data_IF_963645167978
#
_entry.id   IF_963645167978
#
_cell.length_a   1.000
_cell.length_b   1.000
_cell.length_c   1.000
_cell.angle_alpha   90.00
_cell.angle_beta   90.00
_cell.angle_gamma   90.00
#
_symmetry.space_group_name_H-M   'P 1'
#
loop_
_entity.id
_entity.type
_entity.pdbx_description
1 polymer ?
#
# COMPACT_ATOMS: atom_id res chain seq x y z
N UNK A 1 -21.83 8.37 13.34
CA UNK A 1 -22.06 8.36 12.00
C UNK A 1 -21.49 9.07 11.17
N UNK A 2 -22.29 10.36 11.30
CA UNK A 2 -22.31 11.51 9.86
C UNK A 2 -20.93 11.96 9.58
N UNK A 3 -19.96 11.70 10.45
CA UNK A 3 -18.67 12.41 10.02
C UNK A 3 -17.57 11.47 9.81
N UNK A 4 -18.30 10.05 9.66
CA UNK A 4 -17.74 8.94 8.40
C UNK A 4 -18.30 9.05 7.33
N UNK A 5 -19.49 9.65 7.10
CA UNK A 5 -20.56 10.06 5.71
C UNK A 5 -19.65 10.99 5.30
N UNK A 6 -19.24 12.11 6.27
CA UNK A 6 -18.87 13.64 5.74
C UNK A 6 -17.38 13.06 4.83
N UNK A 7 -16.67 12.05 5.49
CA UNK A 7 -15.23 11.87 5.16
C UNK A 7 -15.44 10.99 3.86
N UNK A 8 -16.08 9.93 3.88
CA UNK A 8 -16.53 9.53 2.47
C UNK A 8 -17.12 10.23 1.83
N UNK A 9 -17.76 10.92 1.70
CA UNK A 9 -17.94 12.14 0.95
C UNK A 9 -17.06 13.04 0.40
N UNK A 10 -16.07 13.60 0.96
CA UNK A 10 -14.80 14.96 0.92
C UNK A 10 -14.33 13.68 0.04
N UNK A 11 -13.93 12.47 0.55
CA UNK A 11 -12.88 11.82 0.09
C UNK A 11 -13.46 11.42 -1.23
N UNK A 12 -14.43 10.94 -1.53
CA UNK A 12 -15.39 10.65 -2.82
C UNK A 12 -15.43 11.68 -3.57
N UNK A 13 -15.30 12.85 -3.59
CA UNK A 13 -15.13 14.31 -3.96
C UNK A 13 -14.12 14.80 -4.39
N UNK A 14 -12.63 14.42 -3.75
CA UNK A 14 -11.13 14.56 -4.16
C UNK A 14 -11.20 13.80 -5.18
N UNK A 15 -11.78 12.11 -5.47
CA UNK A 15 -11.41 11.30 -6.57
C UNK A 15 -10.74 11.80 -7.99
N UNK A 16 -11.97 13.24 -8.26
CA UNK A 16 -11.47 13.27 -9.82
C UNK A 16 -10.13 14.17 -10.10
N UNK A 17 -10.01 14.98 -8.82
CA UNK A 17 -8.47 15.51 -8.61
C UNK A 17 -7.43 14.48 -8.45
N UNK A 18 -7.81 13.58 -7.70
CA UNK A 18 -6.72 12.78 -7.42
C UNK A 18 -6.04 11.57 -8.53
N UNK A 19 -7.66 11.31 -9.52
CA UNK A 19 -7.67 10.89 -10.64
C UNK A 19 -6.90 11.79 -11.89
N UNK A 20 -7.12 12.75 -11.80
CA UNK A 20 -6.27 13.74 -12.68
C UNK A 20 -5.11 13.95 -12.60
N UNK A 21 -4.26 13.71 -11.39
CA UNK A 21 -2.90 13.49 -11.08
C UNK A 21 -2.41 12.35 -11.11
N UNK A 22 -3.25 11.86 -11.20
CA UNK A 22 -2.87 10.16 -11.07
C UNK A 22 -2.79 9.46 -13.02
N UNK A 23 -3.04 10.49 -13.97
CA UNK A 23 -2.83 10.46 -15.14
C UNK A 23 -4.35 9.49 -15.66
N UNK A 24 -5.27 8.90 -15.13
CA UNK A 24 -6.69 8.30 -15.15
C UNK A 24 -7.99 9.16 -14.76
N UNK A 25 -8.51 8.67 -15.59
CA UNK A 25 -10.36 8.26 -15.85
C UNK A 25 -10.94 9.53 -16.54
N UNK A 26 -11.88 8.18 -17.49
CA UNK A 26 -12.72 8.39 -18.71
C UNK A 26 -14.06 8.26 -17.30
N UNK A 27 -15.17 8.49 -17.72
CA UNK A 27 -16.48 8.84 -17.15
C UNK A 27 -17.04 7.19 -15.82
N UNK A 28 -16.58 5.96 -16.51
CA UNK A 28 -17.09 4.69 -15.31
C UNK A 28 -16.24 4.33 -14.36
N UNK A 29 -14.63 5.25 -14.37
CA UNK A 29 -13.67 4.67 -12.94
C UNK A 29 -14.25 5.57 -11.72
N UNK A 30 -15.60 6.86 -11.98
CA UNK A 30 -15.73 7.79 -10.95
C UNK A 30 -16.68 7.10 -9.63
N UNK A 31 -17.69 6.17 -10.24
CA UNK A 31 -18.07 5.55 -8.94
C UNK A 31 -17.74 4.74 -8.66
N UNK A 32 -16.76 3.86 -9.07
CA UNK A 32 -16.10 2.75 -8.66
C UNK A 32 -14.73 3.32 -7.56
N UNK A 33 -14.91 3.95 -7.50
CA UNK A 33 -13.77 5.12 -6.73
C UNK A 33 -14.11 5.70 -5.53
N UNK A 34 -15.34 5.70 -5.95
CA UNK A 34 -16.11 6.81 -4.65
C UNK A 34 -16.73 5.42 -4.03
N UNK A 35 -16.90 4.24 -4.45
CA UNK A 35 -17.39 3.90 -3.56
C UNK A 35 -16.56 2.73 -2.80
N UNK A 36 -15.68 2.69 -3.33
CA UNK A 36 -14.14 1.99 -2.98
C UNK A 36 -13.68 2.90 -1.78
N UNK A 37 -13.35 3.99 -1.86
CA UNK A 37 -12.94 5.26 -0.90
C UNK A 37 -14.34 5.37 0.74
N UNK A 38 -15.16 5.41 0.04
CA UNK A 38 -16.07 5.20 0.91
C UNK A 38 -16.19 4.08 1.86
N UNK A 39 -16.24 2.80 1.51
CA UNK A 39 -16.52 1.90 2.08
C UNK A 39 -14.73 1.80 3.17
N UNK A 40 -13.69 1.94 2.51
CA UNK A 40 -12.34 2.21 3.04
C UNK A 40 -12.22 3.25 4.46
N UNK A 41 -12.90 4.29 4.06
CA UNK A 41 -12.65 5.24 5.05
C UNK A 41 -14.39 5.07 6.29
N UNK A 42 -14.89 4.08 5.77
CA UNK A 42 -15.80 3.40 6.73
C UNK A 42 -14.98 2.20 7.78
N UNK A 43 -14.32 1.60 6.84
CA UNK A 43 -13.33 0.99 7.84
C UNK A 43 -12.52 1.41 8.79
N UNK A 44 -11.80 2.57 8.65
CA UNK A 44 -10.98 3.65 9.28
C UNK A 44 -12.22 3.79 10.14
N UNK A 45 -13.24 4.49 10.13
CA UNK A 45 -13.99 4.85 11.38
C UNK A 45 -14.70 4.12 12.31
N UNK A 46 -14.00 2.62 11.74
CA UNK A 46 -14.78 1.18 12.95
C UNK A 46 -13.29 0.99 13.27
N UNK A 47 -11.78 1.06 12.80
CA UNK A 47 -10.88 0.66 13.47
C UNK A 47 -10.06 1.92 14.42
N UNK A 48 -10.63 3.62 14.28
CA UNK A 48 -10.16 4.38 14.81
C UNK A 48 -10.80 4.27 15.90
N UNK A 49 -12.36 4.36 16.07
CA UNK A 49 -13.20 4.16 16.86
C UNK A 49 -13.94 5.79 16.94
N UNK A 50 -13.12 7.10 17.26
CA UNK A 50 -12.94 8.43 17.70
C UNK A 50 -12.77 8.97 16.63
N UNK A 51 -13.47 10.07 16.75
CA UNK A 51 -13.37 11.36 15.96
C UNK A 51 -11.69 12.40 16.15
N UNK A 52 -10.83 11.85 15.36
CA UNK A 52 -9.37 11.89 15.47
C UNK A 52 -7.96 12.37 14.60
N UNK A 53 -7.30 12.99 14.89
CA UNK A 53 -6.74 13.32 13.36
C UNK A 53 -5.80 12.25 12.65
N UNK A 54 -5.68 10.79 13.49
CA UNK A 54 -5.80 9.57 13.32
C UNK A 54 -6.69 8.95 12.06
N UNK A 55 -7.83 9.76 12.43
CA UNK A 55 -8.94 9.25 11.53
C UNK A 55 -8.49 9.95 9.72
N UNK A 56 -7.79 11.46 10.14
CA UNK A 56 -7.23 11.70 8.76
C UNK A 56 -6.35 11.40 8.04
N UNK A 57 -5.30 10.26 8.77
CA UNK A 57 -4.40 9.40 8.22
C UNK A 57 -4.81 8.11 7.64
N UNK A 58 -5.95 8.05 7.83
CA UNK A 58 -6.58 6.69 7.67
C UNK A 58 -7.42 6.89 5.88
N UNK A 59 -8.06 8.06 6.35
CA UNK A 59 -9.16 8.02 5.27
C UNK A 59 -8.31 8.85 3.84
N UNK A 60 -7.52 9.12 4.29
CA UNK A 60 -6.09 9.83 3.04
C UNK A 60 -5.42 8.80 3.01
N UNK A 61 -5.16 7.77 3.45
CA UNK A 61 -4.85 6.72 2.47
C UNK A 61 -5.96 5.70 1.61
N UNK A 62 -7.26 5.94 2.59
CA UNK A 62 -8.41 5.05 1.54
C UNK A 62 -8.83 6.28 0.51
N UNK A 63 -8.28 7.58 -0.04
CA UNK A 63 -8.27 7.95 -0.86
C UNK A 63 -7.84 7.56 -1.84
N UNK A 64 -6.36 7.42 -1.68
CA UNK A 64 -5.15 7.38 -2.47
C UNK A 64 -5.39 5.69 -2.63
N UNK A 65 -6.18 4.98 -2.11
CA UNK A 65 -6.03 3.49 -2.28
C UNK A 65 -6.41 3.03 -3.72
N UNK A 66 -7.61 3.50 -4.07
CA UNK A 66 -8.16 3.29 -5.27
C UNK A 66 -7.53 3.51 -6.76
N UNK A 67 -6.63 4.78 -6.54
CA UNK A 67 -6.05 5.71 -8.10
C UNK A 67 -4.51 4.58 -7.99
N UNK A 68 -3.85 3.97 -6.55
CA UNK A 68 -2.83 3.32 -6.71
C UNK A 68 -2.91 2.17 -7.31
N UNK A 69 -3.96 1.52 -6.87
CA UNK A 69 -4.44 0.18 -6.99
C UNK A 69 -4.69 0.23 -8.65
N UNK A 70 -5.12 0.94 -9.06
CA UNK A 70 -5.77 0.89 -10.79
C UNK A 70 -4.59 1.26 -11.22
N UNK A 71 -4.03 2.11 -10.75
CA UNK A 71 -2.40 2.50 -11.50
C UNK A 71 -1.40 1.84 -11.97
N UNK A 72 -1.31 1.13 -10.73
CA UNK A 72 -0.30 0.16 -10.46
C UNK A 72 -0.51 -1.85 -10.89
N UNK A 73 -2.25 -1.81 -11.15
CA UNK A 73 -2.80 -2.50 -11.99
C UNK A 73 -2.82 -2.84 -13.61
N UNK A 74 -2.86 -1.14 -14.19
CA UNK A 74 -2.48 -0.85 -15.64
C UNK A 74 -1.34 -0.60 -16.32
N UNK A 75 -0.54 0.82 -15.50
CA UNK A 75 0.66 0.76 -15.74
C UNK A 75 1.96 0.28 -14.80
N UNK A 76 1.92 -0.62 -14.33
CA UNK A 76 2.94 -1.42 -13.22
C UNK A 76 4.17 -0.44 -12.73
N UNK A 77 3.30 0.56 -12.46
CA UNK A 77 4.14 1.58 -11.85
C UNK A 77 3.67 2.61 -10.60
N UNK A 78 3.84 2.71 -9.42
CA UNK A 78 3.46 3.47 -8.58
C UNK A 78 3.55 4.94 -8.78
N UNK A 79 2.98 5.83 -8.74
CA UNK A 79 3.08 7.30 -8.58
C UNK A 79 3.20 7.79 -7.76
N UNK A 80 4.71 8.17 -7.49
CA UNK A 80 5.48 8.57 -6.33
C UNK A 80 5.05 9.68 -6.01
N UNK A 81 4.40 10.75 -7.02
CA UNK A 81 4.22 11.86 -7.14
C UNK A 81 2.80 12.03 -5.91
N UNK A 82 1.84 11.08 -5.70
CA UNK A 82 0.87 10.89 -4.88
C UNK A 82 1.29 10.52 -4.10
N UNK A 83 2.21 9.43 -3.43
CA UNK A 83 2.30 8.62 -1.87
C UNK A 83 3.28 9.21 -1.52
N UNK A 84 3.97 10.21 -1.79
CA UNK A 84 5.55 11.44 -1.23
C UNK A 84 4.31 12.05 -0.20
N UNK A 85 3.37 13.02 -0.46
CA UNK A 85 2.38 14.57 -0.16
C UNK A 85 2.01 13.32 0.94
N UNK A 86 1.00 12.39 0.46
CA UNK A 86 0.34 11.47 1.32
C UNK A 86 0.92 11.00 2.56
N UNK A 87 2.19 10.22 2.61
CA UNK A 87 3.01 9.63 3.51
C UNK A 87 3.21 11.06 4.66
N UNK A 88 3.45 12.06 3.71
CA UNK A 88 4.02 13.20 4.90
C UNK A 88 2.68 14.10 5.57
N UNK A 89 1.34 14.07 4.98
CA UNK A 89 -0.12 14.47 6.29
C UNK A 89 0.30 13.10 6.61
N UNK A 90 -0.21 12.30 6.54
CA UNK A 90 -0.57 10.85 7.46
C UNK A 90 0.86 11.03 8.84
N UNK A 91 2.25 11.46 8.33
CA UNK A 91 2.99 11.64 9.26
C UNK A 91 2.37 12.81 10.62
N UNK A 92 2.01 13.87 9.85
CA UNK A 92 1.67 15.23 10.51
C UNK A 92 0.35 14.75 11.10
N UNK A 93 -0.50 14.49 10.89
CA UNK A 93 -1.87 13.86 11.13
C UNK A 93 -1.70 12.49 12.78
N UNK A 94 -0.95 11.96 12.21
CA UNK A 94 -0.80 11.10 13.22
C UNK A 94 0.30 11.43 14.42
N UNK A 95 1.07 12.48 14.49
CA UNK A 95 2.25 12.95 14.78
C UNK A 95 1.12 14.04 15.83
N UNK A 96 -0.21 14.67 15.45
CA UNK A 96 -0.69 15.70 16.23
C UNK A 96 -1.55 14.58 17.00
N UNK A 97 -2.24 13.47 16.89
CA UNK A 97 -2.94 12.94 17.67
C UNK A 97 -1.87 12.11 18.57
N UNK A 98 -0.28 11.72 18.62
CA UNK A 98 0.14 11.41 19.65
C UNK A 98 0.49 12.62 20.75
N UNK A 99 0.25 13.75 19.99
CA UNK A 99 0.12 14.52 21.46
C UNK A 99 -1.57 14.61 22.42
N UNK A 100 -2.37 13.71 21.63
CA UNK A 100 -3.65 14.12 21.94
C UNK A 100 -3.86 12.84 23.09
N UNK A 101 -3.30 11.55 23.42
CA UNK A 101 -3.49 10.84 23.59
C UNK A 101 -2.30 10.30 24.50
N UNK A 102 -2.65 9.85 25.97
CA UNK A 102 -1.41 8.74 26.45
C UNK A 102 -1.11 7.60 25.88
N UNK A 103 0.17 7.56 25.72
CA UNK A 103 0.89 6.64 25.40
C UNK A 103 1.07 6.88 24.03
N UNK A 104 0.80 8.41 23.74
CA UNK A 104 0.98 8.68 21.77
C UNK A 104 2.24 8.74 21.73
N UNK A 105 3.57 8.75 22.42
CA UNK A 105 4.79 8.62 21.79
C UNK A 105 4.91 7.48 21.59
N UNK A 106 4.89 6.02 22.03
CA UNK A 106 5.16 4.98 21.88
C UNK A 106 4.12 4.69 20.67
N UNK A 107 3.07 4.56 20.72
CA UNK A 107 2.27 4.46 19.02
C UNK A 107 2.88 5.12 18.47
N UNK A 108 3.54 6.62 18.38
CA UNK A 108 3.95 6.50 17.00
C UNK A 108 5.94 6.20 16.57
N UNK A 109 6.01 5.94 17.91
CA UNK A 109 7.59 4.53 17.90
C UNK A 109 7.14 3.37 16.95
N UNK A 110 5.94 2.70 17.13
CA UNK A 110 5.42 1.60 16.26
C UNK A 110 4.83 2.05 15.16
N UNK A 111 4.29 3.09 14.83
CA UNK A 111 4.44 3.81 13.59
C UNK A 111 5.41 3.65 13.02
N UNK A 112 6.57 4.62 13.79
CA UNK A 112 7.76 4.64 12.58
C UNK A 112 8.09 3.61 12.50
N UNK A 113 8.80 2.55 13.16
CA UNK A 113 8.99 1.35 13.10
C UNK A 113 8.51 0.40 11.97
N UNK A 114 6.79 0.60 12.17
CA UNK A 114 7.11 -0.57 11.25
C UNK A 114 6.57 0.80 9.71
N UNK A 115 7.15 1.34 9.80
CA UNK A 115 7.06 2.37 8.13
C UNK A 115 8.76 1.96 7.71
N UNK A 116 9.81 1.71 8.80
CA UNK A 116 10.74 1.41 8.42
C UNK A 116 11.07 0.16 8.00
N UNK A 117 10.43 -0.91 8.89
CA UNK A 117 10.25 -2.46 8.71
C UNK A 117 9.66 -2.76 7.27
N UNK A 118 8.59 -1.85 7.16
CA UNK A 118 7.81 -1.82 5.77
C UNK A 118 9.05 -1.46 4.43
N UNK A 119 9.52 -0.46 4.60
CA UNK A 119 10.77 0.13 3.36
C UNK A 119 12.34 -0.53 3.24
N UNK A 120 11.91 -1.56 5.08
CA UNK A 120 13.69 -2.06 4.67
C UNK A 120 13.19 -3.27 4.24
N UNK A 121 12.28 -4.36 4.29
CA UNK A 121 11.57 -5.49 3.56
C UNK A 121 11.50 -5.20 1.81
N UNK A 122 11.16 -4.33 1.51
CA UNK A 122 10.78 -4.27 0.31
C UNK A 122 11.70 -3.60 -0.04
N UNK A 123 12.83 -3.01 -0.26
CA UNK A 123 14.39 -1.67 -0.54
C UNK A 123 15.03 -3.53 -0.57
N UNK A 124 15.08 -4.45 0.28
CA UNK A 124 15.47 -6.12 0.01
C UNK A 124 15.33 -6.58 -1.18
N UNK A 125 13.83 -7.14 -0.95
CA UNK A 125 13.20 -7.55 -2.30
C UNK A 125 13.63 -6.54 -3.58
N UNK A 126 13.65 -5.80 -3.73
CA UNK A 126 14.20 -4.68 -4.84
C UNK A 126 15.68 -4.61 -4.97
N UNK A 127 16.67 -5.27 -4.31
CA UNK A 127 17.77 -5.48 -4.49
C UNK A 127 17.74 -6.82 -5.28
N UNK A 128 17.67 -7.92 -4.17
CA UNK A 128 17.32 -9.19 -4.91
C UNK A 128 16.66 -9.36 -5.99
N UNK A 129 15.36 -8.58 -6.65
CA UNK A 129 15.12 -8.78 -7.58
C UNK A 129 15.57 -8.02 -8.76
N UNK A 130 17.03 -6.99 -8.54
CA UNK A 130 17.52 -6.56 -9.66
C UNK A 130 17.26 -5.61 -10.76
N UNK A 131 15.91 -4.77 -10.19
CA UNK A 131 14.82 -3.95 -11.16
C UNK A 131 13.81 -4.59 -11.21
N UNK A 132 13.38 -5.85 -10.82
CA UNK A 132 11.92 -6.63 -11.10
C UNK A 132 11.12 -5.44 -10.05
N UNK A 133 11.60 -4.70 -9.32
CA UNK A 133 10.75 -3.99 -8.01
C UNK A 133 10.79 -2.78 -8.06
N UNK A 134 9.33 -2.21 -8.22
CA UNK A 134 9.66 -0.55 -8.16
C UNK A 134 9.88 0.57 -7.00
N UNK A 135 10.52 1.98 -7.28
CA UNK A 135 11.16 2.29 -5.82
C UNK A 135 9.59 3.19 -5.32
N UNK A 136 8.76 2.84 -6.08
CA UNK A 136 7.20 3.15 -5.69
C UNK A 136 6.35 2.43 -4.52
N UNK A 137 7.29 1.09 -4.52
CA UNK A 137 6.14 0.09 -3.51
C UNK A 137 7.14 -0.10 -2.63
N UNK A 138 8.30 0.57 -2.39
CA UNK A 138 9.29 0.44 -1.03
C UNK A 138 8.44 1.76 -0.31
N UNK A 139 8.41 2.61 -0.50
CA UNK A 139 8.01 3.93 -0.50
C UNK A 139 6.18 3.71 -0.08
N UNK A 140 5.08 3.14 -0.91
CA UNK A 140 4.45 2.24 -0.25
C UNK A 140 3.79 1.27 0.89
N UNK A 141 5.11 0.63 0.83
CA UNK A 141 5.14 -0.16 2.04
C UNK A 141 5.84 0.49 3.52
N UNK A 142 6.48 1.98 3.05
CA UNK A 142 6.72 2.97 4.03
C UNK A 142 5.48 3.55 4.85
N UNK A 143 4.37 3.97 3.95
CA UNK A 143 3.11 4.67 4.30
C UNK A 143 2.19 3.84 4.74
N UNK A 144 1.89 2.21 4.48
CA UNK A 144 1.46 1.14 4.99
C UNK A 144 2.14 0.96 6.12
N UNK A 145 2.95 1.03 6.52
CA UNK A 145 3.70 0.32 7.86
C UNK A 145 3.41 1.59 8.75
N UNK A 146 3.28 2.36 8.33
CA UNK A 146 3.28 3.59 9.20
C UNK A 146 2.02 3.78 9.89
N UNK A 147 1.21 3.27 8.75
CA UNK A 147 -0.14 3.22 8.89
C UNK A 147 -0.99 2.14 10.11
N UNK A 148 -0.66 1.22 9.63
CA UNK A 148 -0.73 -0.04 10.36
C UNK A 148 -0.34 -0.30 11.67
N UNK A 149 1.25 0.31 11.83
CA UNK A 149 2.19 0.28 13.11
C UNK A 149 1.49 1.38 14.07
N UNK A 150 0.68 2.37 13.17
CA UNK A 150 -0.21 3.35 14.65
C UNK A 150 -1.40 2.43 15.10
N UNK A 151 -1.80 2.04 14.66
CA UNK A 151 -3.05 1.22 14.71
C UNK A 151 -2.64 0.08 16.06
N UNK A 152 -1.62 -0.83 15.58
CA UNK A 152 -0.79 -1.66 16.05
C UNK A 152 0.81 -2.37 15.90
N UNK A 153 1.36 -2.45 16.41
CA UNK A 153 2.54 -3.90 16.12
C UNK A 153 1.71 -5.09 15.43
N UNK A 154 0.86 -5.93 15.73
CA UNK A 154 0.29 -6.97 15.42
C UNK A 154 -0.46 -6.83 13.83
N UNK A 155 -0.82 -5.25 13.79
CA UNK A 155 -2.03 -4.90 12.49
C UNK A 155 -0.62 -4.81 11.89
N UNK A 156 0.07 -4.47 12.32
CA UNK A 156 1.36 -4.24 11.16
C UNK A 156 2.18 -5.33 10.66
N UNK A 157 2.63 -6.39 11.45
CA UNK A 157 2.87 -7.59 11.11
C UNK A 157 1.58 -8.52 10.24
N UNK A 158 0.61 -8.08 10.34
CA UNK A 158 -0.75 -8.97 9.67
C UNK A 158 -0.92 -8.40 8.58
N UNK A 159 -0.50 -6.86 8.18
CA UNK A 159 -0.80 -6.69 7.04
C UNK A 159 0.48 -6.82 6.15
N UNK A 160 1.26 -6.40 6.75
CA UNK A 160 2.89 -7.30 5.96
C UNK A 160 2.76 -8.63 5.13
N UNK A 161 2.13 -9.49 6.45
CA UNK A 161 2.11 -11.00 5.94
C UNK A 161 1.30 -11.35 4.76
N UNK A 162 0.24 -10.72 5.07
CA UNK A 162 -1.09 -10.82 4.23
C UNK A 162 -0.52 -10.01 2.72
N UNK A 163 -0.06 -8.92 2.93
CA UNK A 163 0.70 -8.83 1.37
C UNK A 163 1.58 -9.57 0.82
N UNK A 164 2.28 -10.43 1.55
CA UNK A 164 2.95 -11.54 0.81
C UNK A 164 2.56 -12.44 0.16
N UNK A 165 1.50 -13.22 1.89
CA UNK A 165 0.40 -14.61 0.90
C UNK A 165 -0.21 -14.27 0.11
N UNK A 166 -0.85 -12.84 -0.62
CA UNK A 166 -1.76 -13.11 -1.33
C UNK A 166 -1.20 -12.78 -3.00
N UNK A 167 0.52 -11.78 -2.73
CA UNK A 167 1.15 -12.23 -4.03
C UNK A 167 1.44 -13.47 -4.22
N UNK A 168 2.48 -14.30 -3.19
CA UNK A 168 2.67 -15.49 -3.42
C UNK A 168 1.22 -16.48 -4.13
N UNK A 169 0.08 -15.93 -3.52
CA UNK A 169 -0.92 -17.24 -4.02
C UNK A 169 -1.09 -16.82 -5.42
N UNK A 170 -0.80 -15.37 -6.15
CA UNK A 170 -1.04 -14.74 -7.28
C UNK A 170 -0.26 -15.26 -8.17
N UNK A 171 1.09 -15.58 -7.33
CA UNK A 171 2.63 -15.32 -8.44
C UNK A 171 2.82 -17.00 -8.59
N UNK A 172 3.00 -17.81 -7.09
CA UNK A 172 3.18 -18.95 -7.29
C UNK A 172 2.72 -19.81 -8.43
N UNK A 173 1.33 -19.77 -8.34
CA UNK A 173 0.54 -20.92 -10.05
C UNK A 173 1.19 -20.55 -11.45
N UNK A 174 1.36 -19.34 -11.20
CA UNK A 174 2.23 -18.78 -13.04
C UNK A 174 3.54 -19.30 -13.01
N UNK A 175 4.47 -19.53 -12.07
CA UNK A 175 5.76 -19.90 -12.01
C UNK A 175 5.96 -21.53 -11.92
N UNK A 176 5.03 -22.17 -11.72
CA UNK A 176 4.70 -23.57 -11.47
C UNK A 176 3.74 -23.76 -12.90
N UNK A 177 3.34 -22.62 -13.55
CA UNK A 177 2.73 -23.34 -14.61
C UNK A 177 3.92 -23.18 -15.89
N UNK A 178 4.90 -22.65 -15.53
CA UNK A 178 5.96 -22.09 -16.56
C UNK A 178 5.20 -21.01 -17.16
N UNK A 179 3.98 -20.12 -17.27
CA UNK A 179 3.43 -19.12 -17.76
C UNK A 179 4.45 -17.61 -17.77
N UNK A 180 5.02 -17.85 -16.81
CA UNK A 180 5.28 -16.27 -16.39
C UNK A 180 6.70 -16.13 -17.47
N UNK A 181 6.36 -15.20 -18.78
CA UNK A 181 7.46 -14.33 -19.23
C UNK A 181 8.85 -14.02 -18.53
N UNK A 182 9.67 -13.78 -19.21
CA UNK A 182 11.23 -13.24 -18.51
C UNK A 182 11.11 -11.77 -18.46
N UNK A 183 10.49 -11.17 -18.91
CA UNK A 183 10.39 -9.32 -18.34
C UNK A 183 9.03 -8.79 -18.30
N UNK A 184 7.84 -9.99 -17.38
CA UNK A 184 6.87 -9.24 -17.03
C UNK A 184 6.77 -8.78 -15.45
N UNK A 185 7.03 -7.76 -15.37
CA UNK A 185 6.69 -6.81 -14.32
C UNK A 185 5.40 -7.16 -13.60
N UNK A 186 5.64 -7.45 -12.13
CA UNK A 186 4.49 -7.75 -12.17
C UNK A 186 4.35 -6.70 -10.68
N UNK A 187 2.98 -6.13 -10.53
CA UNK A 187 2.24 -5.48 -9.89
C UNK A 187 2.23 -5.85 -8.20
N UNK A 188 2.76 -5.43 -7.30
CA UNK A 188 2.83 -5.97 -6.12
C UNK A 188 1.87 -4.70 -5.18
N UNK A 189 1.65 -3.28 -5.91
CA UNK A 189 0.50 -2.59 -5.14
C UNK A 189 -0.55 -3.35 -4.70
N UNK A 190 -1.12 -3.61 -5.57
CA UNK A 190 -2.81 -4.51 -5.20
C UNK A 190 -2.64 -5.36 -3.67
N UNK A 191 -1.25 -6.16 -3.97
CA UNK A 191 -1.78 -7.09 -2.97
C UNK A 191 -1.54 -6.77 -1.75
N UNK A 192 -0.28 -5.53 -1.64
CA UNK A 192 -0.09 -4.80 -0.41
C UNK A 192 -1.38 -3.70 0.15
N UNK A 193 -1.94 -3.07 -0.61
CA UNK A 193 -3.07 -2.88 -0.37
C UNK A 193 -4.17 -3.52 0.06
N UNK A 194 -4.54 -4.17 -0.16
CA UNK A 194 -5.71 -5.42 -0.03
C UNK A 194 -5.10 -6.24 0.88
N UNK A 195 -3.81 -6.61 1.19
CA UNK A 195 -3.41 -6.99 2.63
C UNK A 195 -3.76 -6.22 3.64
N UNK A 196 -2.81 -4.71 3.55
CA UNK A 196 -3.47 -3.92 4.32
C UNK A 196 -4.31 -3.60 4.63
N UNK A 197 -5.46 -3.24 3.99
CA UNK A 197 -6.92 -2.92 4.42
C UNK A 197 -7.46 -4.14 4.58
N UNK A 198 -7.14 -5.91 4.84
CA UNK A 198 -7.68 -7.30 5.54
C UNK A 198 -7.33 -6.56 7.26
N UNK A 199 -5.88 -6.24 7.35
CA UNK A 199 -5.69 -6.07 8.33
C UNK A 199 -6.38 -5.10 8.84
N UNK A 200 -6.10 -3.49 8.82
CA UNK A 200 -7.11 -2.89 9.28
C UNK A 200 -8.60 -3.48 9.37
N UNK A 201 -9.32 -4.29 8.87
CA UNK A 201 -10.82 -4.88 9.06
C UNK A 201 -10.40 -5.91 10.04
N UNK A 202 -9.66 -6.34 10.25
CA UNK A 202 -9.59 -7.01 11.70
C UNK A 202 -9.48 -6.81 12.64
N UNK A 203 -8.32 -5.38 12.76
CA UNK A 203 -8.15 -4.38 13.91
C UNK A 203 -9.87 -4.02 13.79
N UNK A 204 -10.38 -3.32 13.46
CA UNK A 204 -11.79 -3.07 13.72
C UNK A 204 -12.45 -4.16 14.33
N UNK A 205 -12.85 -5.20 13.64
CA UNK A 205 -13.47 -6.20 14.66
C UNK A 205 -13.13 -6.19 16.08
N UNK A 206 -11.51 -6.56 16.14
CA UNK A 206 -11.28 -6.71 17.49
C UNK A 206 -11.57 -5.39 18.13
N UNK A 207 -11.25 -4.25 18.11
CA UNK A 207 -11.96 -3.05 18.52
C UNK A 207 -13.38 -3.23 18.92
N UNK A 208 -14.29 -3.45 17.72
CA UNK A 208 -15.81 -3.63 18.19
C UNK A 208 -15.87 -4.56 18.85
N UNK A 209 -15.15 -5.56 18.91
CA UNK A 209 -15.50 -6.78 20.27
C UNK A 209 -15.29 -6.17 21.74
N UNK A 210 -14.03 -5.82 21.87
CA UNK A 210 -13.36 -5.17 22.87
C UNK A 210 -14.38 -3.88 23.35
N UNK A 211 -15.21 -3.20 22.96
CA UNK A 211 -16.35 -2.14 23.19
C UNK A 211 -17.49 -2.53 23.47
N UNK A 212 -17.60 -3.90 23.64
CA UNK A 212 -18.94 -4.29 24.37
C UNK A 212 -20.53 -4.48 23.32
N UNK A 213 -19.82 -3.95 22.13
CA UNK A 213 -20.82 -4.30 21.13
C UNK A 213 -21.72 -5.57 20.44
N UNK A 214 -21.05 -6.28 21.04
CA UNK A 214 -21.27 -8.37 21.18
C UNK A 214 -20.85 -8.90 21.76
N UNK A 215 -21.32 -9.78 22.55
CA UNK A 215 -21.00 -10.83 23.61
C UNK A 215 -20.35 -11.94 22.43
N UNK A 216 -21.14 -12.15 21.19
CA UNK A 216 -20.44 -13.15 19.72
C UNK A 216 -19.61 -13.15 19.69
N UNK A 217 -18.67 -11.91 19.61
CA UNK A 217 -17.26 -11.05 19.84
C UNK A 217 -16.03 -11.29 19.41
N UNK A 218 -16.39 -11.98 21.60
CA UNK A 218 -15.48 -11.98 22.28
C UNK A 218 -14.05 -13.10 21.64
N UNK A 219 -14.03 -14.23 20.81
CA UNK A 219 -13.11 -14.82 20.16
C UNK A 219 -12.37 -14.19 19.28
N UNK A 220 -12.65 -12.72 18.45
CA UNK A 220 -12.41 -12.45 17.31
C UNK A 220 -10.70 -11.69 17.69
N UNK A 221 -10.95 -11.34 19.52
CA UNK A 221 -9.91 -10.39 19.74
C UNK A 221 -8.59 -11.04 20.29
N UNK A 222 -9.58 -12.53 21.08
CA UNK A 222 -8.46 -13.78 21.23
C UNK A 222 -7.61 -14.16 19.54
N UNK A 223 -8.69 -14.39 18.30
CA UNK A 223 -8.26 -14.56 17.44
C UNK A 223 -6.90 -13.76 16.72
N UNK A 224 -6.50 -12.52 16.63
CA UNK A 224 -5.84 -11.45 16.23
C UNK A 224 -4.62 -11.78 17.15
N UNK A 225 -4.80 -11.25 18.64
CA UNK A 225 -3.74 -11.60 19.18
C UNK A 225 -2.86 -13.16 19.15
N UNK A 226 -3.54 -14.27 19.02
CA UNK A 226 -3.38 -15.58 19.16
C UNK A 226 -2.80 -15.74 17.35
N UNK A 227 -3.04 -15.17 16.52
CA UNK A 227 -2.67 -15.33 15.22
C UNK A 227 -1.42 -14.75 15.04
N UNK A 228 -1.34 -13.13 15.46
CA UNK A 228 -0.44 -12.26 15.72
C UNK A 228 1.33 -13.04 16.41
N UNK A 229 0.53 -13.60 17.37
CA UNK A 229 1.81 -14.19 18.43
C UNK A 229 2.49 -15.30 18.31
N UNK A 230 1.47 -16.33 17.76
CA UNK A 230 2.11 -17.77 17.26
C UNK A 230 2.39 -17.99 15.88
N UNK A 231 1.55 -17.11 15.02
CA UNK A 231 1.52 -17.47 13.49
C UNK A 231 2.13 -16.46 12.89
N UNK A 232 2.22 -15.04 13.74
CA UNK A 232 2.79 -13.71 13.25
C UNK A 232 3.90 -14.01 12.27
N UNK A 233 4.95 -13.90 13.19
CA UNK A 233 6.46 -14.27 12.88
C UNK A 233 6.92 -15.18 12.21
N UNK A 234 6.38 -16.60 11.95
CA UNK A 234 6.63 -17.84 11.17
C UNK A 234 5.70 -17.18 10.00
N UNK A 235 4.46 -17.31 9.98
CA UNK A 235 3.90 -16.75 8.27
C UNK A 235 4.63 -15.47 8.15
N UNK A 236 4.67 -14.43 8.68
CA UNK A 236 5.64 -13.52 8.04
C UNK A 236 7.21 -13.97 7.41
N UNK A 237 7.81 -15.36 8.48
CA UNK A 237 9.15 -15.62 7.60
C UNK A 237 9.00 -16.53 6.81
N UNK A 238 7.56 -17.26 6.84
CA UNK A 238 7.42 -18.38 5.59
C UNK A 238 7.34 -17.41 4.42
N UNK A 239 6.06 -16.59 4.62
CA UNK A 239 5.83 -15.67 3.36
C UNK A 239 6.91 -14.91 2.94
N UNK A 240 7.71 -13.80 3.76
CA UNK A 240 8.96 -13.39 3.14
C UNK A 240 9.96 -14.36 2.28
N UNK A 241 10.21 -15.71 3.42
CA UNK A 241 10.91 -16.66 2.16
C UNK A 241 10.51 -17.30 0.75
N UNK A 242 8.82 -17.39 0.37
CA UNK A 242 8.57 -17.02 -0.62
C UNK A 242 8.04 -16.38 -1.14
N UNK A 243 8.50 -15.78 -1.01
CA UNK A 243 8.38 -13.81 -1.77
C UNK A 243 9.76 -13.74 -2.06
N UNK A 244 10.91 -13.83 -1.15
CA UNK A 244 12.41 -13.99 -1.65
C UNK A 244 12.52 -14.90 -2.69
N UNK A 245 12.21 -16.06 -2.42
CA UNK A 245 12.20 -17.66 -3.57
C UNK A 245 11.78 -17.06 -4.92
N UNK A 246 10.11 -16.73 -5.07
CA UNK A 246 9.48 -16.37 -5.85
C UNK A 246 10.60 -14.84 -6.71
N UNK A 247 10.85 -14.15 -6.01
CA UNK A 247 11.94 -13.03 -6.98
C UNK A 247 12.91 -13.40 -6.98
N UNK A 248 13.26 -14.32 -6.69
CA UNK A 248 14.80 -15.06 -7.24
C UNK A 248 14.88 -15.65 -8.02
N UNK A 249 13.63 -16.57 -8.37
CA UNK A 249 13.39 -17.48 -9.52
C UNK A 249 13.12 -16.48 -11.14
N UNK A 250 11.78 -15.49 -10.28
CA UNK A 250 11.52 -14.68 -11.77
C UNK A 250 13.12 -13.71 -12.57
N UNK A 251 13.48 -13.52 -11.63
CA UNK A 251 15.07 -12.75 -11.72
C UNK A 251 15.92 -13.98 -12.45
N UNK A 252 16.00 -15.43 -11.78
CA UNK A 252 16.81 -16.17 -12.64
C UNK A 252 16.44 -16.40 -13.56
N UNK A 253 15.16 -16.55 -13.95
CA UNK A 253 14.39 -17.02 -15.52
C UNK A 253 14.35 -16.06 -16.23
N UNK A 254 14.60 -14.72 -16.27
CA UNK A 254 14.78 -13.50 -16.89
C UNK A 254 16.18 -13.22 -17.39
N UNK A 255 17.22 -13.14 -16.18
CA UNK A 255 19.13 -13.55 -16.18
C UNK A 255 19.55 -13.90 -17.24
N UNK A 256 18.75 -14.79 -18.19
CA UNK A 256 19.54 -15.32 -19.24
C UNK A 256 20.35 -14.31 -20.18
N UNK A 257 19.66 -13.13 -20.28
CA UNK A 257 20.48 -11.71 -21.29
C UNK A 257 21.20 -10.64 -19.95
N UNK A 258 21.97 -10.32 -20.33
CA UNK A 258 22.47 -9.61 -19.56
C UNK A 258 21.70 -7.92 -19.30
N UNK A 259 22.17 -6.76 -18.95
CA UNK A 259 21.42 -5.20 -18.10
C UNK A 259 20.68 -4.98 -19.39
N UNK A 260 19.27 -5.06 -19.60
CA UNK A 260 18.12 -4.38 -20.35
C UNK A 260 18.41 -3.42 -20.98
N UNK A 261 19.32 -2.87 -21.84
CA UNK A 261 18.85 -1.39 -22.10
C UNK A 261 17.65 -1.19 -22.93
N UNK A 262 16.68 -0.52 -21.82
CA UNK A 262 15.45 -0.22 -22.39
C UNK A 262 15.74 0.83 -23.62
N UNK A 263 15.61 0.69 -25.60
CA UNK A 263 15.38 1.94 -25.63
C UNK A 263 13.63 2.81 -25.48
N UNK A 264 14.20 4.13 -24.77
CA UNK A 264 13.14 4.99 -24.67
C UNK A 264 12.08 5.11 -25.95
N UNK A 265 11.29 5.36 -25.96
CA UNK A 265 10.64 5.64 -26.96
C UNK A 265 10.17 6.68 -27.66
N UNK A 266 11.18 7.44 -28.28
CA UNK A 266 11.38 8.65 -28.93
C UNK A 266 10.00 9.17 -29.39
N UNK A 267 8.96 10.02 -29.28
CA UNK A 267 8.41 10.86 -29.80
C UNK A 267 8.85 12.06 -30.28
N UNK A 268 9.12 11.73 -32.17
CA UNK A 268 9.30 13.29 -32.89
C UNK A 268 8.29 13.55 -32.65
N UNK A 269 8.43 15.18 -32.00
CA UNK A 269 7.33 16.28 -32.66
C UNK A 269 8.07 17.08 -33.21
N UNK A 270 7.93 17.83 -34.49
CA UNK A 270 8.79 18.99 -35.07
C UNK A 270 10.15 19.17 -34.80
N UNK A 271 10.88 19.66 -35.90
CA UNK A 271 12.30 19.55 -36.27
C UNK A 271 13.09 20.28 -34.45
N UNK A 272 13.72 19.60 -34.29
CA UNK A 272 14.56 19.97 -32.99
C UNK A 272 14.14 20.06 -31.53
N UNK A 273 13.08 19.80 -31.08
CA UNK A 273 12.85 19.52 -29.51
C UNK A 273 12.05 18.42 -29.37
N UNK A 274 12.85 17.77 -28.29
CA UNK A 274 12.82 16.43 -27.77
C UNK A 274 11.94 16.85 -26.67
N UNK A 275 10.80 16.34 -25.95
CA UNK A 275 9.94 16.42 -25.02
C UNK A 275 10.37 15.04 -24.81
N UNK A 276 9.90 14.55 -23.26
CA UNK A 276 9.79 13.43 -22.89
C UNK A 276 8.39 13.29 -22.22
N UNK A 277 7.49 12.37 -22.84
CA UNK A 277 6.09 12.18 -22.51
C UNK A 277 5.87 11.88 -20.64
N UNK A 278 6.81 12.56 -19.66
CA UNK A 278 6.98 12.75 -18.34
C UNK A 278 6.62 14.62 -18.60
N UNK A 279 6.51 15.14 -19.38
CA UNK A 279 6.19 16.65 -18.92
C UNK A 279 7.10 17.93 -19.02
N UNK A 280 8.14 17.56 -18.90
CA UNK A 280 9.51 18.40 -18.69
C UNK A 280 10.34 18.75 -19.64
N UNK A 281 10.70 20.11 -19.74
CA UNK A 281 11.82 20.41 -20.64
C UNK A 281 13.24 20.07 -20.23
N UNK A 282 14.08 19.04 -20.81
CA UNK A 282 14.97 18.91 -21.06
C UNK A 282 16.11 19.87 -21.50
N UNK A 283 16.84 20.87 -21.11
CA UNK A 283 18.18 21.66 -21.34
C UNK A 283 19.07 21.26 -21.42
N UNK A 284 19.94 20.90 -21.99
CA UNK A 284 21.22 20.50 -22.46
C UNK A 284 22.26 21.62 -21.98
N UNK A 285 22.51 21.20 -20.60
CA UNK A 285 23.76 21.85 -20.34
C UNK A 285 25.03 21.44 -20.92
N UNK A 286 25.37 22.17 -22.19
CA UNK A 286 26.61 22.11 -22.79
C UNK A 286 27.55 22.59 -21.79
#
# INVERSE_FOLDING_TARGET
MGVAAAAAVLAGAAQPWLGHRAGLLGRPHRAGAAAVTGLLTLLSCLAVGQLRPALLATALTAAVTYPLFTVDLKQKRLPIALVRPVTGWVLVTLSLDALLIDGGGRRMATALAGAVAGAVVFHGLRVISRGGMGRGDVRLASLLGLLLGWLSPATALLGLALSFVLAAAALVPFLLTHRLQRHTKVPFGPFMLVGAWTAVGLHAVAFLSASGVSSSFSRATGVIETLSAWAGPALLLTALAVAVWTTREVAQRAGGLGPVVYPQPMTATAPGVVVREDGWPWRSSR
#
